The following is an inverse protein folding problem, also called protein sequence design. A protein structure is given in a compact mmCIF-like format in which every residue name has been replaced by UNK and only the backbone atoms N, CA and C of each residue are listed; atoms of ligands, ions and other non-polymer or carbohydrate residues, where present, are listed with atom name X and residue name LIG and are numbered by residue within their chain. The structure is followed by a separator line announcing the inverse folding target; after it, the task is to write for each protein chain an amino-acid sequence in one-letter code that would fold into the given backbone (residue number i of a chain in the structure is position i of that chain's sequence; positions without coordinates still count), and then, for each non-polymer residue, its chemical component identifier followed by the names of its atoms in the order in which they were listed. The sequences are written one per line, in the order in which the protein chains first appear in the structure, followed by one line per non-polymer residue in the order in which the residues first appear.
data_IF_340009762663
#
_entry.id   IF_340009762663
#
_cell.length_a   1.000
_cell.length_b   1.000
_cell.length_c   1.000
_cell.angle_alpha   90.00
_cell.angle_beta   90.00
_cell.angle_gamma   90.00
#
_symmetry.space_group_name_H-M   'P 1'
#
loop_
_entity.id
_entity.type
_entity.pdbx_description
1 polymer ?
#
# COMPACT_ATOMS: atom_id res chain seq x y z
N UNK A 1 7.33 15.03 -0.29
CA UNK A 1 7.66 13.56 -0.23
C UNK A 1 7.82 13.00 0.93
N UNK A 2 7.74 12.11 1.57
CA UNK A 2 7.74 11.68 2.84
C UNK A 2 9.22 11.34 3.16
N UNK A 3 10.40 12.07 3.76
CA UNK A 3 11.62 11.44 3.32
C UNK A 3 12.40 10.17 4.37
N UNK A 4 12.33 8.75 3.19
CA UNK A 4 12.28 7.59 3.58
C UNK A 4 13.75 7.69 4.47
N UNK A 5 14.14 6.78 5.37
CA UNK A 5 15.35 6.75 5.83
C UNK A 5 16.19 5.63 4.76
N UNK A 6 17.88 6.44 4.70
CA UNK A 6 18.82 5.89 3.92
C UNK A 6 18.90 4.51 3.87
N UNK A 7 18.03 3.26 5.13
CA UNK A 7 18.21 1.80 5.38
C UNK A 7 17.21 1.65 4.06
N UNK A 8 16.25 1.81 4.09
CA UNK A 8 14.87 1.47 3.32
C UNK A 8 15.41 1.81 2.18
N UNK A 9 15.47 2.75 1.83
CA UNK A 9 15.87 3.30 0.27
C UNK A 9 16.84 2.34 0.19
N UNK A 10 18.36 1.81 0.56
CA UNK A 10 19.41 0.76 -0.08
C UNK A 10 18.09 -0.59 -0.15
N UNK A 11 17.87 -1.07 0.65
CA UNK A 11 16.42 -1.87 0.57
C UNK A 11 15.59 -2.10 -1.29
N UNK A 12 15.15 -1.16 -0.62
CA UNK A 12 14.04 -0.95 -1.71
C UNK A 12 14.89 -0.91 -3.28
N UNK A 13 16.09 0.12 -3.10
CA UNK A 13 17.06 -0.40 -4.59
C UNK A 13 17.60 -1.46 -4.51
N UNK A 14 18.04 -2.28 -4.04
CA UNK A 14 18.32 -3.93 -3.83
C UNK A 14 17.57 -4.96 -4.43
N UNK A 15 16.24 -5.05 -4.05
CA UNK A 15 14.87 -5.30 -4.20
C UNK A 15 14.52 -4.71 -5.76
N UNK A 16 15.06 -3.47 -6.28
CA UNK A 16 15.02 -3.31 -7.74
C UNK A 16 15.66 -3.97 -8.33
N UNK A 17 17.00 -4.57 -8.09
CA UNK A 17 17.81 -5.08 -8.79
C UNK A 17 17.83 -6.44 -8.68
N UNK A 18 17.05 -6.97 -7.69
CA UNK A 18 16.50 -8.29 -8.21
C UNK A 18 15.64 -8.33 -8.63
N UNK A 19 14.87 -7.63 -8.63
CA UNK A 19 13.59 -7.46 -9.96
C UNK A 19 14.09 -7.59 -11.34
N UNK A 20 15.30 -6.83 -11.65
CA UNK A 20 15.41 -6.28 -12.89
C UNK A 20 16.20 -7.46 -13.67
N UNK A 21 16.86 -7.87 -12.49
CA UNK A 21 17.64 -9.10 -12.90
C UNK A 21 16.95 -10.27 -13.05
N UNK A 22 15.79 -10.54 -12.26
CA UNK A 22 14.69 -11.66 -13.00
C UNK A 22 14.25 -11.25 -14.12
N UNK A 23 13.96 -10.05 -14.17
CA UNK A 23 13.08 -9.36 -15.55
C UNK A 23 13.53 -9.98 -16.97
N UNK A 24 14.75 -10.13 -16.90
CA UNK A 24 15.04 -9.86 -17.84
C UNK A 24 16.32 -11.62 -18.31
N UNK A 25 15.40 -12.60 -17.48
CA UNK A 25 15.71 -14.20 -17.96
C UNK A 25 14.66 -14.39 -18.99
N UNK A 26 15.27 -15.38 -20.18
CA UNK A 26 14.44 -16.03 -20.63
C UNK A 26 13.00 -16.03 -21.06
N UNK A 27 12.71 -16.72 -19.63
CA UNK A 27 11.29 -17.22 -19.22
C UNK A 27 10.38 -15.98 -18.44
N UNK A 28 10.94 -15.10 -17.77
CA UNK A 28 10.46 -14.43 -17.15
C UNK A 28 9.32 -13.45 -17.12
N UNK A 29 8.41 -12.74 -17.16
CA UNK A 29 7.20 -11.89 -17.65
C UNK A 29 7.58 -11.18 -16.62
N UNK A 30 7.16 -9.81 -16.59
CA UNK A 30 7.59 -8.67 -15.90
C UNK A 30 6.68 -8.99 -14.58
N UNK A 31 5.14 -9.62 -14.38
CA UNK A 31 4.45 -10.22 -13.82
C UNK A 31 5.07 -10.89 -12.83
N UNK A 32 5.83 -12.43 -13.65
CA UNK A 32 6.64 -13.25 -12.41
C UNK A 32 7.72 -12.32 -12.30
N UNK A 33 8.73 -11.28 -12.50
CA UNK A 33 9.52 -10.68 -11.62
C UNK A 33 8.92 -9.93 -10.61
N UNK A 34 7.97 -8.97 -10.92
CA UNK A 34 7.53 -8.20 -9.74
C UNK A 34 6.77 -9.05 -8.62
N UNK A 35 6.61 -10.49 -9.10
CA UNK A 35 6.06 -11.20 -7.93
C UNK A 35 6.91 -11.28 -6.74
N UNK A 36 8.30 -11.48 -6.96
CA UNK A 36 9.55 -11.24 -6.13
C UNK A 36 9.34 -9.84 -4.77
N UNK A 37 8.97 -8.81 -4.97
CA UNK A 37 8.27 -7.61 -4.34
C UNK A 37 7.13 -7.91 -3.64
N UNK A 38 6.15 -8.22 -4.33
CA UNK A 38 4.86 -8.30 -4.43
C UNK A 38 4.24 -9.51 -3.17
N UNK A 39 4.78 -10.69 -3.18
CA UNK A 39 5.02 -12.12 -2.79
C UNK A 39 6.42 -12.33 -1.69
N UNK A 40 7.33 -12.09 -1.82
CA UNK A 40 8.62 -12.39 -1.09
C UNK A 40 8.97 -11.22 -0.77
N UNK A 41 9.04 -9.87 -0.76
CA UNK A 41 9.95 -8.96 0.15
C UNK A 41 8.76 -7.88 0.73
N UNK A 42 8.35 -7.56 -0.37
CA UNK A 42 7.12 -7.22 0.73
C UNK A 42 6.30 -7.46 2.41
N UNK A 43 6.47 -8.55 2.61
CA UNK A 43 6.18 -8.88 4.20
C UNK A 43 7.19 -8.16 5.18
N UNK A 44 8.42 -8.14 4.56
CA UNK A 44 9.88 -7.55 5.53
C UNK A 44 9.32 -6.13 6.01
N UNK A 45 8.71 -5.99 4.23
CA UNK A 45 9.43 -3.84 4.19
C UNK A 45 7.54 -3.44 4.52
N UNK A 46 6.61 -3.94 4.17
CA UNK A 46 5.38 -2.93 4.61
C UNK A 46 5.38 -2.00 6.06
N UNK A 47 5.84 -3.03 6.51
CA UNK A 47 5.23 -2.03 8.18
C UNK A 47 6.38 -0.29 7.84
N UNK A 48 7.40 -0.67 7.00
CA UNK A 48 8.21 0.56 6.79
C UNK A 48 7.72 1.72 5.43
N UNK A 49 6.87 0.43 4.46
CA UNK A 49 6.18 1.04 3.55
C UNK A 49 5.10 1.69 3.34
N UNK A 50 4.25 0.79 3.97
CA UNK A 50 2.93 1.03 3.85
C UNK A 50 2.55 2.26 4.46
N UNK A 51 2.02 3.34 3.87
CA UNK A 51 1.08 4.76 4.72
C UNK A 51 -0.03 4.58 4.38
N UNK A 52 -0.61 4.86 5.85
CA UNK A 52 -1.68 5.20 6.13
C UNK A 52 -2.53 6.66 5.13
N UNK A 53 -3.21 7.02 4.29
CA UNK A 53 -3.74 7.99 3.80
C UNK A 53 -4.66 9.34 4.66
N UNK A 54 -4.96 8.53 5.95
CA UNK A 54 -6.04 9.61 6.29
C UNK A 54 -7.37 9.17 6.46
N UNK A 55 -7.78 8.08 5.43
CA UNK A 55 -9.54 7.36 4.45
C UNK A 55 -9.69 6.49 5.45
N UNK A 56 -11.14 6.59 5.89
CA UNK A 56 -11.22 5.16 6.07
C UNK A 56 -13.09 5.84 5.68
N UNK A 57 -13.26 4.24 5.17
CA UNK A 57 -14.67 3.85 4.51
C UNK A 57 -15.93 4.07 5.68
N UNK A 58 -17.12 4.48 5.77
CA UNK A 58 -18.12 4.50 6.45
C UNK A 58 -18.41 3.61 6.75
N UNK A 59 -18.83 2.62 6.02
CA UNK A 59 -18.88 0.87 6.17
C UNK A 59 -17.92 0.54 7.81
N UNK A 60 -16.75 0.96 7.80
CA UNK A 60 -15.61 0.42 8.18
C UNK A 60 -15.90 1.20 9.93
N UNK A 61 -16.23 2.23 10.04
CA UNK A 61 -16.54 3.15 11.10
C UNK A 61 -18.28 2.36 11.42
N UNK A 62 -18.90 2.38 10.86
CA UNK A 62 -20.03 2.19 10.99
C UNK A 62 -20.63 0.87 11.74
N UNK A 63 -19.81 -0.50 11.10
CA UNK A 63 -19.82 -1.78 11.39
C UNK A 63 -18.48 -2.42 12.03
N UNK A 64 -18.91 -2.31 13.90
CA UNK A 64 -17.54 -2.53 14.43
C UNK A 64 -17.05 -3.92 14.52
N UNK A 65 -18.47 -4.68 14.11
CA UNK A 65 -17.88 -6.18 14.06
C UNK A 65 -17.18 -6.77 12.86
N UNK A 66 -17.26 -5.57 11.76
CA UNK A 66 -16.84 -6.16 10.37
C UNK A 66 -15.57 -6.24 10.19
N UNK A 67 -15.19 -7.53 9.55
CA UNK A 67 -13.53 -8.04 9.03
C UNK A 67 -12.61 -6.67 8.36
N UNK A 68 -12.09 -5.68 8.99
CA UNK A 68 -11.17 -4.54 8.46
C UNK A 68 -10.06 -5.33 7.31
N UNK A 69 -10.02 -4.12 6.36
CA UNK A 69 -8.82 -4.36 5.52
C UNK A 69 -8.01 -3.67 5.24
N UNK A 70 -6.74 -3.10 5.14
CA UNK A 70 -5.89 -2.10 4.79
C UNK A 70 -6.10 -2.17 3.35
N UNK A 71 -6.48 -1.74 2.57
CA UNK A 71 -6.48 -1.72 0.91
C UNK A 71 -6.01 -0.60 0.27
N UNK A 72 -5.12 -1.45 -0.92
CA UNK A 72 -4.08 -0.70 -1.60
C UNK A 72 -4.89 -0.53 -2.90
N UNK A 73 -5.26 0.88 -3.13
CA UNK A 73 -6.07 1.44 -3.72
C UNK A 73 -5.51 1.65 -5.13
N UNK A 74 -4.30 1.76 -5.14
CA UNK A 74 -3.75 2.01 -6.19
C UNK A 74 -3.19 0.46 -7.24
N UNK A 75 -3.33 -0.27 -6.64
CA UNK A 75 -3.67 -1.37 -7.37
C UNK A 75 -1.89 -1.67 -7.87
N UNK A 76 -0.93 -1.94 -6.53
CA UNK A 76 0.42 -2.01 -7.05
C UNK A 76 0.98 -2.96 -7.75
N UNK A 77 0.39 -4.35 -7.79
CA UNK A 77 0.41 -5.34 -8.72
C UNK A 77 0.37 -4.82 -10.52
N UNK A 78 -0.59 -4.32 -10.90
CA UNK A 78 -0.66 -4.06 -12.60
C UNK A 78 0.29 -3.04 -12.66
N UNK A 79 0.55 -1.56 -11.64
CA UNK A 79 1.27 -0.35 -11.68
C UNK A 79 2.34 -1.29 -11.92
N UNK A 80 3.42 -1.77 -10.81
CA UNK A 80 4.39 -2.03 -10.80
C UNK A 80 4.75 -2.94 -12.13
N UNK A 81 3.85 -4.21 -12.39
CA UNK A 81 4.20 -4.96 -13.67
C UNK A 81 4.57 -3.89 -14.84
N UNK A 82 3.45 -3.08 -15.36
CA UNK A 82 3.81 -1.63 -16.19
C UNK A 82 4.94 -1.36 -16.23
N UNK A 83 5.37 -0.98 -14.82
CA UNK A 83 7.08 -0.21 -14.14
C UNK A 83 7.95 -0.69 -15.19
N UNK A 84 8.40 -2.27 -14.52
CA UNK A 84 9.10 -3.25 -15.28
C UNK A 84 9.10 -3.09 -16.61
N UNK A 85 7.89 -3.29 -17.18
CA UNK A 85 7.60 -3.70 -18.84
C UNK A 85 8.63 -2.61 -19.35
N UNK A 86 7.99 -0.78 -18.96
CA UNK A 86 8.56 0.14 -19.27
C UNK A 86 9.91 0.38 -19.17
N UNK A 87 10.72 -0.11 -17.80
CA UNK A 87 11.84 -0.22 -17.65
C UNK A 87 13.04 -1.36 -18.64
N UNK A 88 12.48 -2.51 -18.94
CA UNK A 88 12.88 -3.09 -19.80
C UNK A 88 12.93 -2.70 -21.15
N UNK A 89 11.89 -2.15 -22.16
CA UNK A 89 11.76 -1.70 -23.11
C UNK A 89 12.45 -0.73 -23.48
N UNK A 90 12.58 0.20 -22.44
CA UNK A 90 13.48 1.31 -22.46
C UNK A 90 15.50 1.23 -22.15
N UNK A 91 15.81 -0.22 -22.16
CA UNK A 91 16.63 -0.37 -21.28
C UNK A 91 17.18 0.73 -19.98
N UNK A 92 16.38 0.86 -19.19
CA UNK A 92 16.44 1.98 -17.78
C UNK A 92 16.42 0.99 -17.01
N UNK A 93 17.58 1.50 -16.32
CA UNK A 93 18.05 1.43 -14.92
C UNK A 93 17.95 2.58 -13.86
N UNK A 94 16.47 2.26 -13.34
CA UNK A 94 16.44 3.66 -12.38
C UNK A 94 15.52 3.14 -11.37
N UNK A 95 16.22 2.93 -10.26
CA UNK A 95 15.73 2.17 -8.99
C UNK A 95 14.87 3.29 -8.12
N UNK A 96 15.38 4.78 -8.43
CA UNK A 96 13.99 5.77 -7.93
C UNK A 96 12.96 5.66 -8.23
N UNK A 97 12.37 5.49 -9.46
CA UNK A 97 10.97 5.05 -10.15
C UNK A 97 10.40 4.42 -9.76
N UNK A 98 10.90 3.22 -9.56
CA UNK A 98 10.65 1.71 -8.32
C UNK A 98 10.35 1.97 -7.11
N UNK A 99 11.04 3.42 -6.38
CA UNK A 99 11.17 3.47 -5.04
C UNK A 99 9.83 4.21 -4.82
N UNK A 100 9.67 5.49 -5.87
CA UNK A 100 8.78 6.35 -5.52
C UNK A 100 7.58 5.46 -6.11
N UNK A 101 7.62 4.51 -7.19
CA UNK A 101 5.82 3.90 -7.45
C UNK A 101 5.55 3.16 -5.92
N UNK A 102 6.38 2.14 -5.14
CA UNK A 102 6.55 1.27 -4.14
C UNK A 102 5.88 2.48 -3.25
N UNK A 103 6.28 3.48 -2.90
CA UNK A 103 5.95 4.06 -1.64
C UNK A 103 4.68 4.61 -1.98
N UNK A 104 4.25 5.20 -3.52
CA UNK A 104 2.65 5.60 -3.64
C UNK A 104 1.59 4.57 -3.82
N UNK A 105 2.16 3.47 -4.39
CA UNK A 105 1.55 2.10 -4.16
C UNK A 105 1.07 1.72 -2.91
N UNK A 106 2.20 1.74 -2.20
CA UNK A 106 1.93 1.47 -0.61
C UNK A 106 0.73 2.17 0.37
N UNK A 107 0.20 3.40 -0.21
CA UNK A 107 -0.73 3.72 0.57
C UNK A 107 -1.78 2.81 0.87
N UNK A 108 -2.39 3.09 1.65
CA UNK A 108 -3.81 2.84 2.10
C UNK A 108 -5.01 3.35 2.78
N UNK A 109 -6.47 2.56 2.39
CA UNK A 109 -7.52 3.08 2.78
C UNK A 109 -8.08 2.14 4.35
N UNK A 110 -8.90 2.39 4.97
CA UNK A 110 -9.46 1.52 6.14
C UNK A 110 -10.47 1.15 5.59
N UNK A 111 -10.74 0.06 4.91
CA UNK A 111 -11.85 -0.74 4.65
C UNK A 111 -12.54 -1.68 5.24
N UNK A 112 -13.87 -2.32 4.92
CA UNK A 112 -14.36 -3.48 5.25
C UNK A 112 -13.68 -4.39 3.88
N UNK A 113 -13.90 -5.94 4.83
CA UNK A 113 -13.23 -6.60 4.07
C UNK A 113 -14.59 -7.16 2.55
N UNK A 114 -15.66 -6.95 2.61
CA UNK A 114 -16.37 -6.90 1.18
C UNK A 114 -16.26 -5.54 0.37
N UNK A 115 -15.80 -4.60 0.82
CA UNK A 115 -15.83 -3.42 0.18
C UNK A 115 -14.82 -3.63 -0.47
N UNK A 116 -13.36 -4.27 0.26
CA UNK A 116 -12.17 -4.64 -0.65
C UNK A 116 -12.20 -5.64 -1.72
N UNK A 117 -13.41 -6.53 -1.25
CA UNK A 117 -13.28 -7.15 -3.11
C UNK A 117 -14.52 -6.44 -3.54
N UNK A 118 -15.04 -5.08 -3.44
CA UNK A 118 -16.60 -4.55 -4.37
C UNK A 118 -15.40 -3.85 -5.13
N UNK A 119 -14.05 -3.07 -4.62
CA UNK A 119 -13.28 -2.13 -5.25
C UNK A 119 -12.72 -3.10 -6.13
N UNK A 120 -11.94 -4.22 -5.25
CA UNK A 120 -11.31 -4.91 -6.80
C UNK A 120 -12.50 -5.30 -7.76
N UNK A 121 -13.47 -5.72 -8.09
CA UNK A 121 -14.21 -6.17 -8.60
C UNK A 121 -14.81 -4.51 -9.91
N UNK A 122 -14.72 -3.33 -9.21
CA UNK A 122 -14.85 -2.43 -9.69
C UNK A 122 -13.56 -1.91 -10.46
N UNK A 123 -12.46 -2.99 -10.72
CA UNK A 123 -11.20 -2.28 -10.73
C UNK A 123 -10.27 -1.02 -10.31
N UNK A 124 -10.81 -1.07 -8.99
CA UNK A 124 -10.21 0.19 -8.16
C UNK A 124 -11.29 1.49 -7.91
N UNK A 125 -12.37 1.19 -8.65
CA UNK A 125 -13.56 2.71 -9.01
C UNK A 125 -13.98 2.51 -7.90
N UNK A 126 -14.02 3.27 -6.46
CA UNK A 126 -14.74 3.45 -5.38
C UNK A 126 -16.06 3.97 -5.71
N UNK A 127 -16.39 4.73 -6.42
CA UNK A 127 -17.45 5.29 -6.73
C UNK A 127 -18.94 4.16 -7.52
N UNK A 128 -17.68 3.27 -8.67
CA UNK A 128 -18.62 2.25 -9.09
C UNK A 128 -18.89 0.95 -7.73
N UNK A 129 -18.01 1.14 -6.89
CA UNK A 129 -17.70 0.04 -5.83
C UNK A 129 -18.78 0.49 -4.65
N UNK A 130 -19.24 1.69 -4.79
CA UNK A 130 -20.04 2.12 -3.49
C UNK A 130 -19.63 2.53 -2.11
N UNK A 131 -18.33 2.75 -2.33
CA UNK A 131 -17.19 2.71 -1.13
C UNK A 131 -17.47 4.45 -1.04
N UNK A 132 -17.99 5.19 -0.07
CA UNK A 132 -17.66 6.31 0.73
C UNK A 132 -16.40 6.73 1.67
N UNK A 133 -15.76 7.37 1.34
CA UNK A 133 -14.61 7.65 2.25
C UNK A 133 -14.45 8.51 3.09
N UNK A 134 -14.18 8.78 4.31
CA UNK A 134 -14.33 10.00 5.27
C UNK A 134 -13.01 9.68 5.86
N UNK A 135 -12.50 11.68 6.07
CA UNK A 135 -11.49 11.91 6.63
C UNK A 135 -11.01 11.46 8.07
N UNK A 136 -9.74 11.03 8.59
CA UNK A 136 -9.38 10.79 9.85
C UNK A 136 -10.20 11.90 10.64
N UNK A 137 -9.59 12.90 10.62
CA UNK A 137 -9.95 13.75 11.28
C UNK A 137 -11.63 14.24 11.74
N UNK A 138 -12.54 13.64 11.13
CA UNK A 138 -14.39 13.31 11.40
C UNK A 138 -14.78 12.63 11.81
N UNK A 139 -13.33 11.51 12.11
CA UNK A 139 -14.23 10.36 12.86
C UNK A 139 -14.24 10.88 14.26
N UNK A 140 -15.14 9.91 15.04
CA UNK A 140 -15.24 10.47 16.50
C UNK A 140 -14.30 9.28 17.50
N UNK A 141 -13.81 10.00 18.54
CA UNK A 141 -12.82 9.72 19.12
C UNK A 141 -12.65 8.11 19.30
N UNK A 142 -13.59 7.62 19.83
CA UNK A 142 -13.86 6.36 20.51
C UNK A 142 -13.28 5.21 19.18
N UNK A 143 -14.10 5.81 17.65
CA UNK A 143 -13.90 5.15 17.09
C UNK A 143 -12.39 5.24 16.19
N UNK A 144 -11.63 6.24 16.21
CA UNK A 144 -10.36 6.48 15.82
C UNK A 144 -9.48 5.70 16.99
N UNK A 145 -9.58 5.24 18.05
CA UNK A 145 -8.91 5.07 19.41
C UNK A 145 -8.85 3.24 18.87
N UNK A 146 -10.17 2.96 18.10
CA UNK A 146 -10.49 1.65 17.89
C UNK A 146 -9.33 0.64 16.56
N UNK A 147 -9.84 1.93 15.54
CA UNK A 147 -9.20 1.46 14.41
C UNK A 147 -7.63 1.62 14.24
N UNK A 148 -7.00 3.06 15.07
CA UNK A 148 -5.22 3.33 15.45
C UNK A 148 -5.42 1.64 15.95
N UNK A 149 -5.67 0.87 17.03
CA UNK A 149 -5.00 -0.14 17.95
C UNK A 149 -5.05 -1.28 16.88
N UNK A 150 -6.51 -1.22 16.26
CA UNK A 150 -6.92 -2.28 15.28
C UNK A 150 -6.10 -2.85 13.87
N UNK A 151 -5.97 -1.59 13.22
CA UNK A 151 -5.75 -1.34 11.68
C UNK A 151 -4.05 -0.43 11.26
N UNK A 152 -3.84 0.30 12.49
CA UNK A 152 -2.49 1.16 12.34
C UNK A 152 -0.91 0.97 13.24
N UNK A 153 -1.73 0.35 14.50
CA UNK A 153 -0.47 0.28 15.23
C UNK A 153 0.22 -0.88 15.02
N UNK A 154 1.66 -1.12 14.56
CA UNK A 154 2.50 -1.44 13.87
C UNK A 154 2.14 -1.95 12.72
N UNK A 155 1.27 -1.68 11.92
CA UNK A 155 0.87 -2.24 10.74
C UNK A 155 1.38 -1.08 9.45
N UNK A 156 1.14 0.20 10.02
CA UNK A 156 1.62 1.18 8.78
C UNK A 156 2.92 2.08 9.61
N UNK A 157 3.69 2.79 8.59
CA UNK A 157 5.20 3.48 8.82
C UNK A 157 4.86 4.42 9.83
N UNK A 158 3.24 5.16 9.33
CA UNK A 158 3.04 6.35 9.67
C UNK A 158 2.04 6.35 10.97
N UNK A 159 1.67 5.48 11.51
CA UNK A 159 0.79 4.72 12.38
C UNK A 159 0.48 6.51 13.56
N UNK A 160 1.91 6.75 14.15
CA UNK A 160 2.28 8.07 15.29
C UNK A 160 1.71 9.00 14.80
N UNK A 161 1.55 9.49 13.70
CA UNK A 161 0.99 10.58 13.09
C UNK A 161 -0.62 10.47 13.11
N UNK A 162 -1.30 9.50 12.96
CA UNK A 162 -2.94 9.33 13.53
C UNK A 162 -3.50 9.30 14.92
N UNK A 163 -2.10 9.07 16.06
CA UNK A 163 -2.16 8.51 17.43
C UNK A 163 -2.81 10.08 17.85
N UNK A 164 -4.07 9.15 18.42
CA UNK A 164 -4.67 10.75 19.52
C UNK A 164 -3.95 11.45 20.28
N UNK A 165 -3.63 12.25 20.22
CA UNK A 165 -3.16 13.25 21.51
C UNK A 165 -4.05 13.03 22.95
N UNK A 166 -3.38 12.14 23.50
CA UNK A 166 -4.77 12.14 25.04
C UNK A 166 -4.25 11.59 25.89
N UNK A 167 -3.44 10.17 25.60
CA UNK A 167 -3.27 9.03 26.57
C UNK A 167 -1.63 8.82 26.56
N UNK A 168 -1.16 9.56 27.70
CA UNK A 168 0.50 9.46 28.33
C UNK A 168 0.04 8.95 29.38
#
# INVERSE_FOLDING_TARGET
MASINTELEADLASVYEEIMWLARRPNVTASVARSWYTHATSERLKKHVRMFTGKVSIQAIENSDAELRLEHYLRIQATLTQMVERHLESDLNDPRDFINTVLECERVHIVTKPENYAAMRAKGDYSAAGIKLVDWANIPLEQREYLWNKMLKGKVANYTEFRNPGNS
#
